data_IF_800294867692
#
_entry.id   IF_800294867692
#
_cell.length_a   1.000
_cell.length_b   1.000
_cell.length_c   1.000
_cell.angle_alpha   90.00
_cell.angle_beta   90.00
_cell.angle_gamma   90.00
#
_symmetry.space_group_name_H-M   'P 1'
#
loop_
_entity.id
_entity.type
_entity.pdbx_description
1 polymer ?
#
# COMPACT_ATOMS: atom_id res chain seq x y z
N UNK A 1 23.18 -9.59 -21.81
CA UNK A 1 21.83 -9.18 -21.81
C UNK A 1 21.99 -8.51 -19.96
N UNK A 2 21.61 -7.08 -19.83
CA UNK A 2 21.77 -6.70 -18.85
C UNK A 2 20.02 -6.03 -19.17
N UNK A 3 19.48 -7.02 -18.42
CA UNK A 3 17.93 -6.56 -18.30
C UNK A 3 17.67 -5.37 -17.86
N UNK A 4 17.75 -4.58 -17.78
CA UNK A 4 17.44 -2.70 -17.28
C UNK A 4 16.01 -2.86 -17.51
N UNK A 5 15.16 -3.65 -16.81
CA UNK A 5 14.02 -3.55 -16.56
C UNK A 5 13.56 -2.45 -15.18
N UNK A 6 13.41 -0.97 -14.93
CA UNK A 6 13.26 -0.47 -14.00
C UNK A 6 11.85 -0.84 -13.67
N UNK A 7 12.36 -1.29 -11.90
CA UNK A 7 10.95 -2.02 -11.37
C UNK A 7 9.44 -1.52 -11.55
N UNK A 8 8.58 -2.19 -12.04
CA UNK A 8 7.66 -1.37 -12.15
C UNK A 8 6.84 -2.07 -10.96
N UNK A 9 6.44 -1.43 -10.20
CA UNK A 9 6.09 -1.44 -9.11
C UNK A 9 4.05 -1.49 -8.65
N UNK A 10 3.08 -2.46 -8.29
CA UNK A 10 2.18 -2.68 -8.94
C UNK A 10 1.04 -1.65 -7.68
N UNK A 11 0.88 -0.17 -7.97
CA UNK A 11 -0.22 0.55 -6.85
C UNK A 11 -0.90 0.22 -6.79
N UNK A 12 -1.47 -0.16 -5.74
CA UNK A 12 -2.85 -0.27 -5.50
C UNK A 12 -3.57 0.82 -4.17
N UNK A 13 -4.86 0.85 -4.29
CA UNK A 13 -5.53 1.78 -3.10
C UNK A 13 -6.22 0.49 -2.41
N UNK A 14 -5.31 0.58 -0.84
CA UNK A 14 -5.63 -0.44 0.20
C UNK A 14 -6.72 0.46 1.24
N UNK A 15 -7.60 -0.62 1.93
CA UNK A 15 -8.31 -0.39 3.18
C UNK A 15 -8.54 -1.62 3.38
N UNK A 16 -7.70 -2.77 3.26
CA UNK A 16 -7.75 -3.96 4.13
C UNK A 16 -7.05 -5.22 3.80
N UNK A 17 -6.32 -6.10 4.32
CA UNK A 17 -5.30 -6.90 3.56
C UNK A 17 -5.79 -7.77 3.16
N UNK A 18 -7.44 -7.79 2.89
CA UNK A 18 -7.88 -8.74 1.31
C UNK A 18 -7.51 -8.06 0.53
N UNK A 19 -7.75 -6.72 -0.02
CA UNK A 19 -7.26 -6.03 -0.92
C UNK A 19 -6.21 -6.20 -1.50
N UNK A 20 -5.02 -6.61 -0.86
CA UNK A 20 -3.38 -7.17 -1.30
C UNK A 20 -3.40 -8.50 -1.96
N UNK A 21 -3.98 -9.42 -1.06
CA UNK A 21 -3.91 -10.69 -0.91
C UNK A 21 -5.41 -11.08 -2.54
N UNK A 22 -6.06 -10.29 -2.58
CA UNK A 22 -6.77 -10.67 -3.89
C UNK A 22 -5.68 -10.05 -5.01
N UNK A 23 -5.23 -8.42 -4.79
CA UNK A 23 -4.21 -8.10 -6.35
C UNK A 23 -2.98 -9.26 -6.42
N UNK A 24 -2.18 -10.33 -5.18
CA UNK A 24 -1.43 -11.12 -5.13
C UNK A 24 -1.78 -12.53 -6.05
N UNK A 25 -3.07 -12.40 -5.62
CA UNK A 25 -3.51 -13.94 -5.97
C UNK A 25 -4.17 -13.87 -7.41
N UNK A 26 -4.28 -12.35 -8.07
CA UNK A 26 -4.64 -12.14 -9.33
C UNK A 26 -2.85 -11.99 -10.39
N UNK A 27 -2.45 -11.47 -9.48
CA UNK A 27 -0.76 -10.67 -9.87
C UNK A 27 -0.29 -12.66 -10.12
N UNK A 28 -0.43 -13.76 -9.46
CA UNK A 28 0.21 -15.23 -9.56
C UNK A 28 -0.57 -15.58 -10.90
N UNK A 29 -2.04 -15.26 -11.18
CA UNK A 29 -2.79 -16.14 -11.82
C UNK A 29 -1.90 -15.62 -13.43
N UNK A 30 -1.34 -14.53 -13.87
CA UNK A 30 -1.29 -13.56 -14.77
C UNK A 30 0.60 -13.89 -14.58
N UNK A 31 0.87 -14.12 -14.23
CA UNK A 31 2.87 -14.52 -14.05
C UNK A 31 3.16 -12.98 -13.31
N UNK A 32 2.93 -12.14 -12.94
CA UNK A 32 3.28 -10.78 -12.47
C UNK A 32 4.11 -10.99 -11.31
N UNK A 33 4.75 -10.53 -11.75
CA UNK A 33 6.13 -10.74 -10.58
C UNK A 33 6.84 -9.30 -9.74
N UNK A 34 5.97 -7.99 -10.39
CA UNK A 34 5.88 -6.75 -9.84
C UNK A 34 5.94 -6.60 -8.11
N UNK A 35 6.48 -5.91 -7.45
CA UNK A 35 5.79 -5.53 -5.95
C UNK A 35 4.98 -4.78 -5.93
N UNK A 36 4.36 -4.81 -4.42
CA UNK A 36 3.22 -4.03 -4.31
C UNK A 36 3.21 -3.25 -3.38
N UNK A 37 2.69 -1.79 -3.58
CA UNK A 37 3.09 -0.84 -3.23
C UNK A 37 1.74 -0.10 -2.57
N UNK A 38 1.45 -0.73 -1.20
CA UNK A 38 -0.51 0.03 -0.41
C UNK A 38 -0.18 1.15 -0.58
N UNK A 39 -1.40 1.90 -1.31
CA UNK A 39 -1.26 3.39 -1.46
C UNK A 39 -2.88 3.34 -0.16
N UNK A 40 -1.86 4.19 0.58
CA UNK A 40 -3.35 4.56 1.76
C UNK A 40 -3.90 6.25 2.00
N UNK A 41 -4.83 6.09 1.13
CA UNK A 41 -6.21 7.86 0.92
C UNK A 41 -6.97 7.48 1.49
N UNK A 42 -7.50 6.29 2.41
CA UNK A 42 -9.26 6.55 3.34
C UNK A 42 -8.54 5.90 5.00
N UNK A 43 -9.19 6.68 5.81
CA UNK A 43 -8.87 6.28 7.59
C UNK A 43 -8.74 4.49 7.64
N UNK A 44 -9.71 3.24 6.90
CA UNK A 44 -9.38 2.69 7.04
C UNK A 44 -8.38 1.62 6.23
N UNK A 45 -7.54 2.42 5.67
CA UNK A 45 -6.36 1.75 5.25
C UNK A 45 -5.32 2.00 6.05
N UNK A 46 -5.42 2.99 7.25
CA UNK A 46 -4.84 3.52 7.73
C UNK A 46 -4.73 2.71 9.29
N UNK A 47 -5.87 2.61 9.78
CA UNK A 47 -6.47 1.64 10.70
C UNK A 47 -5.92 -0.18 10.88
N UNK A 48 -6.21 -0.36 9.31
CA UNK A 48 -5.57 -1.46 9.31
C UNK A 48 -4.27 -1.96 9.18
N UNK A 49 -3.68 -0.70 8.72
CA UNK A 49 -1.80 -0.79 8.49
C UNK A 49 -1.14 -2.01 9.09
N UNK A 50 -1.32 -2.49 10.49
CA UNK A 50 -0.38 -3.47 10.61
C UNK A 50 -0.46 -4.65 9.76
N UNK A 51 -2.04 -5.37 10.04
CA UNK A 51 -2.25 -6.52 8.95
C UNK A 51 -1.57 -6.02 7.39
N UNK A 52 -2.03 -4.51 6.71
CA UNK A 52 -1.39 -4.12 5.35
C UNK A 52 0.56 -4.66 5.39
N UNK A 53 1.10 -3.99 6.33
CA UNK A 53 2.38 -3.79 6.33
C UNK A 53 3.09 -5.82 6.14
N UNK A 54 2.51 -6.58 6.56
CA UNK A 54 2.60 -8.12 6.68
C UNK A 54 3.02 -8.46 4.79
N UNK A 55 2.18 -7.87 4.16
CA UNK A 55 1.50 -8.38 3.19
C UNK A 55 2.35 -7.28 1.67
N UNK A 56 2.82 -5.96 1.92
CA UNK A 56 3.28 -5.27 0.92
C UNK A 56 4.79 -5.03 0.98
N UNK A 57 5.02 -4.80 0.30
CA UNK A 57 7.01 -4.33 -0.14
C UNK A 57 7.15 -2.61 0.19
N UNK A 58 5.73 -2.06 -0.22
CA UNK A 58 6.06 -0.92 0.54
C UNK A 58 4.61 -0.22 0.93
N UNK A 59 4.76 1.04 1.61
CA UNK A 59 3.05 1.66 2.36
C UNK A 59 3.55 3.19 1.36
N UNK A 60 2.31 3.53 0.98
CA UNK A 60 2.25 5.40 0.46
C UNK A 60 1.36 5.91 1.10
N UNK A 61 2.03 6.88 1.93
CA UNK A 61 0.54 7.74 2.77
C UNK A 61 0.38 8.58 1.64
N UNK A 62 -0.95 9.08 1.19
CA UNK A 62 -1.52 10.11 0.59
C UNK A 62 -2.43 10.79 1.08
N UNK A 63 -1.57 12.02 1.81
CA UNK A 63 -1.58 12.90 2.75
C UNK A 63 -2.27 14.14 2.26
N UNK A 64 -2.71 14.07 0.71
CA UNK A 64 -3.59 15.04 -0.29
C UNK A 64 -4.79 14.59 0.01
N UNK A 65 -5.62 12.93 -0.12
CA UNK A 65 -6.66 12.47 -0.04
C UNK A 65 -7.30 12.97 1.15
N UNK A 66 -6.01 11.87 1.99
CA UNK A 66 -6.25 11.55 3.57
C UNK A 66 -6.19 13.09 4.42
N UNK A 67 -6.13 14.02 3.76
CA UNK A 67 -6.12 14.87 5.12
C UNK A 67 -7.13 15.88 4.43
N UNK A 68 -7.84 15.17 3.47
CA UNK A 68 -9.74 15.09 3.77
C UNK A 68 -11.10 15.03 4.48
N UNK A 69 -10.28 13.76 4.46
CA UNK A 69 -11.20 12.47 5.67
C UNK A 69 -10.86 12.24 6.82
N UNK A 70 -9.25 12.91 7.36
CA UNK A 70 -8.76 13.01 8.73
C UNK A 70 -7.83 14.41 8.56
N UNK A 71 -8.36 15.02 10.06
CA UNK A 71 -7.49 16.08 10.64
C UNK A 71 -6.02 15.98 9.74
N UNK A 72 -4.98 16.84 9.00
CA UNK A 72 -3.95 16.77 9.06
C UNK A 72 -2.59 16.50 9.95
N UNK A 73 -3.00 17.12 11.22
CA UNK A 73 -2.26 16.93 12.78
C UNK A 73 -2.26 15.33 12.66
N UNK A 74 -3.13 14.78 12.44
CA UNK A 74 -3.33 13.38 13.20
C UNK A 74 -2.76 12.02 12.11
N UNK A 75 -2.40 12.52 10.94
CA UNK A 75 -1.41 11.81 9.81
C UNK A 75 0.34 11.87 10.32
N UNK A 76 0.51 12.49 10.98
CA UNK A 76 2.34 12.16 11.85
C UNK A 76 1.94 11.53 12.91
N UNK A 77 1.04 11.22 13.54
CA UNK A 77 0.70 10.11 14.99
C UNK A 77 0.80 8.77 14.70
N UNK A 78 0.39 8.29 13.21
CA UNK A 78 0.48 6.64 12.78
C UNK A 78 1.98 6.51 12.39
N UNK A 79 3.04 7.36 12.73
CA UNK A 79 4.45 7.03 12.58
C UNK A 79 5.37 7.84 13.79
N UNK A 80 5.29 6.76 15.02
CA UNK A 80 6.18 6.62 16.16
C UNK A 80 6.27 4.86 16.81
N UNK A 81 6.90 3.97 16.24
CA UNK A 81 8.03 3.59 17.02
C UNK A 81 9.16 2.73 16.23
N UNK A 82 9.86 2.67 16.18
CA UNK A 82 11.31 1.87 16.04
C UNK A 82 10.93 0.60 15.24
#
# INVERSE_FOLDING_TARGET
MVSNKGRLDCNILVRTVDDVLFAKSYMETIGCTARIMAKLEKSEGIENLNEILGEVDAVMVARGDLGVEIPMERVPMYKKRS
#
